data_IF_216990085641
#
_entry.id   IF_216990085641
#
_cell.length_a   1.000
_cell.length_b   1.000
_cell.length_c   1.000
_cell.angle_alpha   90.00
_cell.angle_beta   90.00
_cell.angle_gamma   90.00
#
_symmetry.space_group_name_H-M   'P 1'
#
loop_
_entity.id
_entity.type
_entity.pdbx_description
1 polymer ?
#
# COMPACT_ATOMS: atom_id res chain seq x y z
N UNK A 1 -20.71 15.64 -18.85
CA UNK A 1 -21.01 16.90 -19.29
C UNK A 1 -19.71 17.41 -20.60
N UNK A 2 -20.48 18.02 -21.65
CA UNK A 2 -19.61 18.49 -23.08
C UNK A 2 -19.98 20.25 -23.11
N UNK A 3 -18.95 20.65 -23.58
CA UNK A 3 -19.05 22.08 -23.54
C UNK A 3 -18.29 22.13 -24.76
N UNK A 4 -18.49 23.41 -25.74
CA UNK A 4 -17.90 24.51 -26.55
C UNK A 4 -17.52 25.40 -25.99
N UNK A 5 -15.65 25.69 -26.40
CA UNK A 5 -14.67 26.69 -25.97
C UNK A 5 -14.36 27.66 -26.37
N UNK A 6 -13.90 28.84 -26.34
CA UNK A 6 -13.43 29.58 -27.35
C UNK A 6 -11.87 29.49 -27.22
N UNK A 7 -11.26 28.74 -26.87
CA UNK A 7 -9.84 28.17 -27.00
C UNK A 7 -9.90 26.61 -26.91
N UNK A 8 -8.70 26.10 -27.14
CA UNK A 8 -8.36 24.81 -27.40
C UNK A 8 -7.87 24.96 -26.00
N UNK A 9 -8.71 23.49 -25.13
CA UNK A 9 -8.65 22.83 -23.59
C UNK A 9 -7.75 21.68 -23.28
N UNK A 10 -7.22 22.03 -22.53
CA UNK A 10 -6.04 21.06 -21.96
C UNK A 10 -6.53 19.58 -21.22
N UNK A 11 -6.58 18.43 -21.50
CA UNK A 11 -6.60 17.39 -20.59
C UNK A 11 -5.99 17.19 -19.37
N UNK A 12 -6.76 17.20 -17.92
CA UNK A 12 -6.20 17.81 -16.67
C UNK A 12 -6.79 18.83 -16.53
N UNK A 13 -6.84 20.16 -16.91
CA UNK A 13 -7.41 21.23 -16.29
C UNK A 13 -9.06 21.43 -15.68
N UNK A 14 -8.55 22.36 -14.94
CA UNK A 14 -9.77 22.19 -13.83
C UNK A 14 -10.84 23.71 -14.65
N UNK A 15 -12.05 23.58 -14.48
CA UNK A 15 -13.00 24.33 -14.79
C UNK A 15 -14.23 24.16 -13.74
N UNK A 16 -14.74 25.57 -13.53
CA UNK A 16 -15.98 25.63 -12.69
C UNK A 16 -17.01 26.39 -13.77
N UNK A 17 -18.23 25.70 -12.96
CA UNK A 17 -19.41 26.09 -13.78
C UNK A 17 -20.41 26.70 -12.43
N UNK A 18 -21.43 27.53 -13.12
CA UNK A 18 -22.49 28.12 -12.56
C UNK A 18 -23.86 26.70 -12.69
N UNK A 19 -23.99 26.29 -11.45
CA UNK A 19 -25.17 24.99 -11.11
C UNK A 19 -26.39 26.14 -10.57
N UNK A 20 -27.79 26.28 -11.18
CA UNK A 20 -28.35 26.56 -10.01
C UNK A 20 -27.95 28.20 -8.85
N UNK A 21 -27.35 28.24 -7.72
CA UNK A 21 -27.39 28.84 -7.21
C UNK A 21 -25.68 28.63 -6.12
N UNK A 22 -25.10 27.41 -6.64
CA UNK A 22 -23.90 27.07 -6.17
C UNK A 22 -22.68 27.18 -7.58
N UNK A 23 -21.70 26.65 -7.12
CA UNK A 23 -21.04 26.22 -8.47
C UNK A 23 -20.04 24.78 -8.34
N UNK A 24 -19.82 24.16 -9.25
CA UNK A 24 -19.64 23.25 -9.53
C UNK A 24 -17.84 22.98 -10.10
N UNK A 25 -16.85 22.55 -9.26
CA UNK A 25 -15.83 22.08 -9.76
C UNK A 25 -15.80 20.72 -11.06
N UNK A 26 -15.35 20.72 -12.17
CA UNK A 26 -15.08 20.09 -13.14
C UNK A 26 -13.58 19.71 -13.64
N UNK A 27 -13.52 18.32 -14.23
CA UNK A 27 -12.01 17.71 -14.84
C UNK A 27 -12.15 17.84 -16.04
N UNK A 28 -11.67 18.51 -17.27
CA UNK A 28 -11.41 18.10 -18.48
C UNK A 28 -10.78 16.57 -18.13
N UNK A 29 -11.30 15.98 -19.15
CA UNK A 29 -11.19 14.73 -19.57
C UNK A 29 -10.37 14.88 -20.66
N UNK A 30 -11.51 14.98 -21.80
CA UNK A 30 -10.99 15.20 -23.21
C UNK A 30 -10.97 16.43 -23.83
N UNK A 31 -10.44 16.47 -25.02
CA UNK A 31 -10.61 17.93 -25.62
C UNK A 31 -10.52 17.32 -27.43
N UNK A 32 -11.03 17.69 -27.91
CA UNK A 32 -11.90 17.66 -29.39
C UNK A 32 -11.43 18.88 -30.33
N UNK A 33 -10.70 19.27 -31.17
CA UNK A 33 -10.66 20.55 -32.03
C UNK A 33 -11.01 20.21 -33.34
N UNK A 34 -12.68 20.28 -33.83
CA UNK A 34 -13.10 20.05 -35.46
C UNK A 34 -13.11 21.28 -36.21
N UNK A 35 -13.16 20.79 -37.55
CA UNK A 35 -13.53 21.94 -38.60
C UNK A 35 -14.47 21.55 -39.30
N UNK A 36 -15.15 22.25 -39.98
CA UNK A 36 -16.68 22.22 -40.63
C UNK A 36 -16.27 22.04 -42.19
N UNK A 37 -14.90 22.59 -42.48
CA UNK A 37 -14.59 22.91 -43.80
C UNK A 37 -13.31 21.49 -43.74
N UNK A 38 -12.61 21.35 -42.84
CA UNK A 38 -11.84 19.56 -42.64
C UNK A 38 -12.54 18.98 -42.55
N UNK A 39 -13.87 18.58 -42.29
CA UNK A 39 -14.48 17.70 -42.07
C UNK A 39 -14.08 15.86 -42.44
N UNK A 40 -15.13 15.46 -42.48
CA UNK A 40 -15.50 13.88 -42.33
C UNK A 40 -15.36 13.16 -44.09
N UNK A 41 -15.47 14.30 -44.65
CA UNK A 41 -15.83 14.28 -46.50
C UNK A 41 -14.32 14.42 -47.31
N UNK A 42 -12.97 14.89 -46.34
CA UNK A 42 -12.04 15.05 -47.49
C UNK A 42 -11.63 13.86 -47.83
N UNK A 43 -10.96 13.63 -48.79
CA UNK A 43 -10.94 12.44 -49.53
C UNK A 43 -9.52 11.82 -49.95
N UNK A 44 -8.82 13.31 -50.56
CA UNK A 44 -7.76 13.43 -50.90
C UNK A 44 -6.38 14.61 -50.33
N UNK A 45 -5.69 14.65 -50.71
CA UNK A 45 -4.56 15.88 -50.16
C UNK A 45 -5.24 16.94 -50.84
N UNK A 46 -5.31 17.36 -52.08
CA UNK A 46 -5.93 18.47 -52.63
C UNK A 46 -6.97 19.36 -52.19
N UNK A 47 -8.08 18.25 -52.07
CA UNK A 47 -9.25 19.11 -51.49
C UNK A 47 -8.76 19.64 -49.75
N UNK A 48 -8.24 18.65 -48.76
CA UNK A 48 -7.46 19.00 -47.38
C UNK A 48 -6.79 20.57 -48.23
N UNK A 49 -6.05 20.87 -48.50
CA UNK A 49 -5.37 21.67 -48.66
C UNK A 49 -6.12 22.93 -49.05
N UNK A 50 -7.05 22.75 -50.09
CA UNK A 50 -8.38 23.23 -50.81
C UNK A 50 -8.99 24.49 -49.14
N UNK A 51 -9.81 22.91 -48.73
CA UNK A 51 -10.08 23.13 -47.04
C UNK A 51 -9.76 24.21 -46.11
N UNK A 52 -8.22 24.16 -46.21
CA UNK A 52 -7.34 24.08 -44.97
C UNK A 52 -7.48 25.85 -44.90
N UNK A 53 -7.15 26.29 -46.33
CA UNK A 53 -7.48 27.58 -46.72
C UNK A 53 -9.05 28.73 -45.95
N UNK A 54 -10.10 27.65 -46.87
CA UNK A 54 -11.42 28.10 -46.44
C UNK A 54 -11.37 28.42 -44.50
N UNK A 55 -11.21 27.70 -44.25
CA UNK A 55 -10.80 27.20 -42.49
C UNK A 55 -9.87 28.20 -42.08
N UNK A 56 -9.28 28.80 -42.80
CA UNK A 56 -8.37 30.06 -41.86
C UNK A 56 -9.03 31.35 -42.58
N UNK A 57 -9.70 31.22 -43.58
CA UNK A 57 -10.64 32.75 -43.74
C UNK A 57 -11.77 32.85 -42.71
N UNK A 58 -12.49 31.29 -42.31
CA UNK A 58 -13.68 31.64 -41.32
C UNK A 58 -13.48 31.36 -40.02
N UNK A 59 -13.42 32.41 -38.64
CA UNK A 59 -13.15 32.31 -37.97
C UNK A 59 -14.45 31.29 -36.97
N UNK A 60 -15.43 31.12 -37.59
CA UNK A 60 -16.48 30.10 -37.52
C UNK A 60 -16.52 28.25 -37.50
N UNK A 61 -15.28 28.32 -38.41
CA UNK A 61 -15.01 27.03 -38.90
C UNK A 61 -14.40 25.79 -37.68
N UNK A 62 -13.81 26.78 -36.76
CA UNK A 62 -13.00 25.94 -35.87
C UNK A 62 -14.27 25.73 -34.43
N UNK A 63 -14.68 24.20 -34.05
CA UNK A 63 -15.03 24.04 -32.50
C UNK A 63 -13.71 23.57 -31.65
N UNK A 64 -14.17 24.10 -30.43
CA UNK A 64 -13.50 23.80 -29.73
C UNK A 64 -14.24 22.64 -28.83
N UNK A 65 -14.33 21.76 -28.43
CA UNK A 65 -15.06 20.55 -27.45
C UNK A 65 -14.55 20.29 -26.25
N UNK A 66 -15.07 20.26 -25.31
CA UNK A 66 -14.22 19.75 -23.99
C UNK A 66 -15.56 18.76 -23.66
N UNK A 67 -14.68 17.76 -22.76
CA UNK A 67 -15.43 16.51 -22.22
C UNK A 67 -15.14 16.73 -20.51
N UNK A 68 -16.20 17.20 -19.90
CA UNK A 68 -16.14 17.31 -18.22
C UNK A 68 -16.68 16.05 -17.07
N UNK A 69 -15.92 15.62 -16.45
CA UNK A 69 -16.58 15.09 -15.15
C UNK A 69 -16.44 16.10 -14.09
N UNK A 70 -17.71 16.02 -14.14
CA UNK A 70 -17.90 17.01 -12.67
C UNK A 70 -17.41 16.66 -11.38
N UNK A 71 -16.67 16.96 -10.48
CA UNK A 71 -16.26 16.30 -9.00
C UNK A 71 -17.23 16.89 -7.84
N UNK A 72 -17.91 17.89 -8.18
CA UNK A 72 -18.96 17.90 -6.98
C UNK A 72 -19.05 19.72 -7.15
N UNK A 73 -19.98 19.77 -5.75
CA UNK A 73 -20.18 21.05 -5.23
C UNK A 73 -18.62 22.07 -4.66
N UNK A 74 -18.43 23.10 -5.12
CA UNK A 74 -16.92 23.48 -4.81
C UNK A 74 -16.69 24.18 -3.27
N UNK A 75 -18.09 24.16 -2.92
CA UNK A 75 -18.28 24.80 -1.24
C UNK A 75 -18.49 23.43 -0.17
N UNK A 76 -18.43 22.47 -0.83
CA UNK A 76 -18.55 21.10 -0.18
C UNK A 76 -17.31 20.26 -0.43
N UNK A 77 -16.58 20.48 -1.50
CA UNK A 77 -15.16 19.92 -2.01
C UNK A 77 -14.35 20.63 -0.61
N UNK A 78 -14.54 22.17 -0.59
CA UNK A 78 -13.65 22.99 0.75
C UNK A 78 -13.99 22.13 1.88
N UNK A 79 -15.05 21.39 1.70
CA UNK A 79 -15.07 20.73 3.81
C UNK A 79 -14.79 19.15 3.22
N UNK A 80 -14.10 18.89 2.30
CA UNK A 80 -13.80 17.51 1.71
C UNK A 80 -14.72 16.38 1.62
N UNK A 81 -15.79 17.28 0.86
CA UNK A 81 -16.72 16.22 0.79
C UNK A 81 -17.09 16.19 -1.00
N UNK A 82 -17.04 15.40 -1.58
CA UNK A 82 -17.48 15.20 -2.68
C UNK A 82 -19.19 14.95 -3.12
N UNK A 83 -19.86 16.36 -2.92
CA UNK A 83 -21.50 15.98 -3.27
C UNK A 83 -21.43 16.33 -4.83
N UNK A 84 -21.99 15.53 -5.49
CA UNK A 84 -22.27 15.74 -7.24
C UNK A 84 -23.46 16.26 -7.01
N UNK A 85 -24.06 16.84 -7.91
CA UNK A 85 -25.52 17.56 -8.62
C UNK A 85 -25.78 16.58 -9.15
N UNK A 86 -27.48 16.43 -8.28
CA UNK A 86 -28.33 15.11 -9.00
C UNK A 86 -28.64 15.24 -10.46
N UNK A 87 -28.66 16.47 -10.81
CA UNK A 87 -29.21 16.84 -12.18
C UNK A 87 -27.86 17.13 -13.47
N UNK A 88 -27.75 17.16 -14.56
CA UNK A 88 -27.22 17.82 -15.43
C UNK A 88 -27.23 19.28 -15.52
N UNK A 89 -26.18 20.17 -15.60
CA UNK A 89 -25.98 21.31 -15.91
C UNK A 89 -27.30 21.61 -17.15
N UNK A 90 -27.73 23.08 -17.74
CA UNK A 90 -28.43 23.30 -18.56
C UNK A 90 -27.57 23.68 -19.51
N UNK A 91 -28.32 23.19 -20.69
CA UNK A 91 -27.54 23.96 -21.80
C UNK A 91 -27.35 25.13 -21.73
N UNK A 92 -26.24 25.60 -22.58
CA UNK A 92 -25.83 27.20 -21.80
C UNK A 92 -25.20 27.60 -20.96
N UNK A 93 -25.29 26.65 -19.88
CA UNK A 93 -24.38 27.07 -18.52
C UNK A 93 -23.25 27.65 -18.44
N UNK A 94 -22.73 28.82 -18.96
CA UNK A 94 -21.22 29.28 -18.84
C UNK A 94 -20.06 28.23 -18.16
N UNK A 95 -19.11 28.21 -18.32
CA UNK A 95 -17.99 27.46 -17.81
C UNK A 95 -16.39 28.28 -17.73
N UNK A 96 -16.15 28.20 -16.41
CA UNK A 96 -14.95 28.66 -16.32
C UNK A 96 -13.97 28.26 -15.94
N UNK A 97 -12.40 29.20 -16.86
CA UNK A 97 -11.30 28.07 -15.91
C UNK A 97 -11.10 28.40 -14.29
N UNK A 98 -10.75 26.94 -13.85
CA UNK A 98 -10.54 27.46 -12.05
C UNK A 98 -9.89 27.94 -11.73
N UNK A 99 -9.66 29.00 -10.87
CA UNK A 99 -8.57 30.06 -9.91
C UNK A 99 -8.19 29.25 -9.73
N UNK A 100 -6.44 29.66 -9.21
CA UNK A 100 -5.39 28.87 -8.11
C UNK A 100 -6.04 29.35 -6.95
N UNK A 101 -6.71 29.85 -6.91
CA UNK A 101 -7.35 30.87 -5.67
C UNK A 101 -8.00 29.40 -5.07
N UNK A 102 -8.79 29.26 -6.14
CA UNK A 102 -10.27 28.10 -5.94
C UNK A 102 -9.41 26.38 -5.82
N UNK A 103 -8.66 26.25 -6.65
CA UNK A 103 -7.80 25.03 -6.19
C UNK A 103 -6.84 24.88 -5.06
N UNK A 104 -6.28 26.26 -5.03
CA UNK A 104 -5.39 25.97 -3.25
C UNK A 104 -6.52 25.58 -2.22
N UNK A 105 -7.59 26.35 -2.14
CA UNK A 105 -8.41 25.61 -1.19
C UNK A 105 -9.29 24.38 -0.96
N UNK A 106 -8.78 23.13 -2.23
CA UNK A 106 -9.42 22.45 -2.27
C UNK A 106 -7.93 20.91 -2.27
N UNK A 107 -7.04 21.67 -3.04
CA UNK A 107 -5.90 20.21 -3.39
C UNK A 107 -4.87 21.19 -2.27
N UNK A 108 -4.69 22.25 -2.02
CA UNK A 108 -3.71 22.53 -0.62
C UNK A 108 -4.46 22.77 0.54
N UNK A 109 -4.70 22.28 1.14
CA UNK A 109 -5.36 22.28 2.30
C UNK A 109 -3.72 22.32 3.58
N UNK A 110 -4.34 23.28 4.58
CA UNK A 110 -3.22 23.77 5.47
C UNK A 110 -3.81 23.28 7.05
N UNK A 111 -2.20 22.40 7.35
CA UNK A 111 -2.08 21.57 8.94
C UNK A 111 -1.46 20.66 8.80
N UNK A 112 -0.41 20.48 9.72
CA UNK A 112 0.41 18.97 9.99
C UNK A 112 -0.10 17.78 9.31
N UNK A 113 -1.45 17.57 9.43
CA UNK A 113 -1.83 15.73 8.53
C UNK A 113 -1.71 16.10 7.08
N UNK A 114 -1.47 17.36 7.15
CA UNK A 114 -1.58 17.66 5.20
C UNK A 114 -0.15 17.42 4.69
N UNK A 115 0.05 16.37 4.46
CA UNK A 115 1.51 16.41 3.15
C UNK A 115 1.10 16.44 1.52
N UNK A 116 2.74 17.24 1.62
CA UNK A 116 2.59 18.04 -0.20
C UNK A 116 2.80 16.42 -0.74
N UNK A 117 2.57 15.75 -1.65
CA UNK A 117 2.75 14.75 -2.85
C UNK A 117 2.86 14.88 -4.00
N UNK A 118 2.54 16.40 -4.36
CA UNK A 118 2.91 16.78 -5.81
C UNK A 118 2.20 18.12 -6.50
N UNK A 119 2.16 18.55 -7.43
CA UNK A 119 1.25 19.46 -7.97
C UNK A 119 0.55 19.03 -8.82
N UNK A 120 -0.76 19.99 -9.01
CA UNK A 120 -1.72 19.80 -10.23
C UNK A 120 -0.76 19.89 -11.50
N UNK A 121 -1.47 19.43 -12.56
CA UNK A 121 -0.93 18.51 -13.59
C UNK A 121 -0.51 20.01 -14.70
N UNK A 122 -1.75 20.69 -14.65
CA UNK A 122 -2.53 21.90 -15.58
C UNK A 122 -2.11 23.17 -14.51
N UNK A 123 -1.62 23.22 -13.50
CA UNK A 123 -1.72 24.23 -12.37
C UNK A 123 -1.07 23.61 -11.83
N UNK A 124 0.54 23.95 -12.02
CA UNK A 124 1.56 23.62 -10.78
C UNK A 124 2.01 24.49 -10.01
N UNK A 125 1.66 25.91 -9.63
CA UNK A 125 1.44 26.68 -8.65
C UNK A 125 0.55 26.12 -7.46
N UNK A 126 0.05 25.15 -7.52
CA UNK A 126 -0.73 24.61 -6.57
C UNK A 126 -0.74 23.11 -6.33
N UNK A 127 -0.34 23.16 -5.14
CA UNK A 127 0.53 21.69 -4.66
C UNK A 127 -0.76 20.81 -4.32
N UNK A 128 -0.99 19.66 -4.66
CA UNK A 128 -1.38 18.57 -3.92
C UNK A 128 -1.43 17.53 -2.88
N UNK A 129 -2.40 18.17 -1.71
CA UNK A 129 -1.85 17.41 -0.93
C UNK A 129 -2.62 16.13 -0.16
N UNK A 130 -2.09 15.81 0.65
CA UNK A 130 -3.07 14.10 1.06
C UNK A 130 -3.11 14.51 2.69
N UNK A 131 -4.11 14.37 3.42
CA UNK A 131 -4.11 13.94 4.58
C UNK A 131 -3.90 12.36 4.96
N UNK A 132 -2.64 12.92 6.08
CA UNK A 132 -1.85 11.32 6.77
C UNK A 132 -2.95 10.42 7.31
N UNK A 133 -3.99 11.21 7.99
CA UNK A 133 -4.69 10.44 9.53
C UNK A 133 -5.33 9.73 8.73
N UNK A 134 -5.89 10.22 7.51
CA UNK A 134 -6.61 9.27 6.11
C UNK A 134 -6.23 8.35 5.78
N UNK A 135 -4.73 8.45 5.31
CA UNK A 135 -4.11 7.20 4.66
C UNK A 135 -3.92 6.34 5.89
N UNK A 136 -3.44 6.51 6.90
CA UNK A 136 -3.12 5.24 8.01
C UNK A 136 -4.37 5.04 8.75
N UNK A 137 -5.50 5.69 8.49
CA UNK A 137 -7.29 4.89 9.25
C UNK A 137 -7.98 4.45 8.01
N UNK A 138 -7.64 4.34 6.71
CA UNK A 138 -8.46 3.66 5.80
C UNK A 138 -7.97 3.03 4.91
N UNK A 139 -6.81 2.35 5.43
CA UNK A 139 -5.89 1.72 4.18
C UNK A 139 -5.63 2.55 2.69
N UNK A 140 -4.45 2.13 2.30
CA UNK A 140 -4.38 3.11 1.01
C UNK A 140 -3.93 1.97 -0.02
N UNK A 141 -4.17 1.73 -1.08
CA UNK A 141 -4.06 1.04 -2.24
C UNK A 141 -2.95 1.93 -3.46
N UNK A 142 -1.93 1.66 -3.92
CA UNK A 142 -0.78 2.37 -4.74
C UNK A 142 -0.85 1.72 -6.19
N UNK A 143 -1.76 1.90 -7.15
CA UNK A 143 -1.66 1.11 -8.15
C UNK A 143 -0.70 1.73 -9.32
N UNK A 144 0.14 1.04 -9.97
CA UNK A 144 0.62 1.90 -11.12
C UNK A 144 0.87 0.31 -12.00
N UNK A 145 1.73 1.17 -13.40
CA UNK A 145 2.42 -0.10 -14.41
C UNK A 145 3.97 0.02 -13.69
N UNK A 146 4.82 -0.98 -13.71
CA UNK A 146 6.43 -1.09 -13.75
C UNK A 146 6.71 0.32 -14.14
N UNK A 147 7.63 0.91 -13.79
CA UNK A 147 8.24 2.30 -14.25
C UNK A 147 7.41 3.49 -14.02
N UNK A 148 5.92 3.69 -13.72
CA UNK A 148 4.84 4.72 -13.50
C UNK A 148 5.12 5.68 -12.34
N UNK A 149 6.23 5.04 -11.67
CA UNK A 149 6.44 5.72 -10.32
C UNK A 149 5.76 5.50 -8.69
N UNK A 150 5.58 4.24 -8.60
CA UNK A 150 5.10 3.46 -6.98
C UNK A 150 5.66 3.57 -6.23
N UNK A 151 7.06 2.71 -6.18
CA UNK A 151 8.37 3.35 -5.26
C UNK A 151 8.20 5.02 -4.79
N UNK A 152 8.66 5.40 -5.81
CA UNK A 152 9.10 6.93 -5.60
C UNK A 152 7.85 7.91 -4.66
N UNK A 153 6.56 7.23 -5.39
CA UNK A 153 4.94 7.68 -4.25
C UNK A 153 5.24 7.55 -3.28
N UNK A 154 5.40 5.87 -2.86
CA UNK A 154 5.61 5.57 -1.30
C UNK A 154 6.93 6.03 -0.21
N UNK A 155 8.05 6.34 -1.04
CA UNK A 155 9.52 7.08 -0.88
C UNK A 155 9.15 8.16 -0.51
N UNK A 156 8.22 9.47 -0.97
CA UNK A 156 7.44 10.17 -0.86
C UNK A 156 6.71 10.52 0.29
N UNK A 157 5.74 8.89 0.91
CA UNK A 157 5.33 9.24 1.85
C UNK A 157 6.28 8.92 3.07
N UNK A 158 7.16 8.37 2.96
CA UNK A 158 8.03 7.52 4.29
C UNK A 158 8.80 9.08 4.46
N UNK A 159 8.86 10.08 3.46
CA UNK A 159 9.67 11.19 4.04
C UNK A 159 9.15 11.67 4.73
N UNK A 160 7.85 11.80 4.08
CA UNK A 160 6.78 12.91 5.29
C UNK A 160 6.39 12.62 6.84
N UNK A 161 6.15 11.06 6.87
CA UNK A 161 6.03 10.28 7.78
C UNK A 161 6.94 10.09 8.79
N UNK A 162 8.40 10.20 8.32
CA UNK A 162 9.54 10.16 8.93
C UNK A 162 9.69 12.04 9.51
N UNK A 163 9.00 12.86 8.96
CA UNK A 163 9.22 14.13 9.35
C UNK A 163 8.30 14.34 10.41
N UNK A 164 7.19 13.93 10.62
CA UNK A 164 6.33 13.68 11.70
C UNK A 164 6.56 12.92 12.94
N UNK A 165 7.83 11.93 13.00
CA UNK A 165 8.18 10.67 13.87
C UNK A 165 7.37 9.76 13.97
N UNK A 166 6.35 9.89 12.81
CA UNK A 166 5.92 8.63 12.59
C UNK A 166 6.26 7.30 12.30
N UNK A 167 5.80 6.08 12.63
CA UNK A 167 5.83 4.59 12.42
C UNK A 167 5.85 4.00 10.78
N UNK A 168 6.65 3.48 10.14
CA UNK A 168 6.24 3.31 9.26
C UNK A 168 6.89 2.00 9.39
N UNK A 169 6.60 0.77 8.39
CA UNK A 169 7.39 -0.47 7.97
C UNK A 169 6.74 -0.73 6.63
N UNK A 170 7.78 -1.11 5.95
CA UNK A 170 8.05 -1.48 4.25
C UNK A 170 8.50 -2.77 4.41
N UNK A 171 7.55 -3.56 3.83
CA UNK A 171 8.28 -5.09 3.36
C UNK A 171 9.11 -4.47 2.31
N UNK A 172 10.27 -4.38 1.93
CA UNK A 172 11.18 -4.57 0.27
C UNK A 172 11.28 -5.63 -0.10
N UNK A 173 10.52 -6.16 -1.67
CA UNK A 173 10.71 -6.65 -2.62
C UNK A 173 12.03 -6.59 -3.52
N UNK A 174 11.80 -5.58 -3.66
CA UNK A 174 12.70 -5.08 -4.50
C UNK A 174 14.42 -4.23 -4.76
N UNK A 175 14.60 -4.20 -2.86
CA UNK A 175 15.66 -3.52 -2.44
C UNK A 175 15.26 -1.99 -3.11
N UNK A 176 14.28 -1.45 -3.40
CA UNK A 176 13.85 0.02 -3.81
C UNK A 176 14.26 1.18 -2.43
N UNK A 177 14.25 0.48 -1.16
CA UNK A 177 13.80 1.67 0.35
C UNK A 177 15.71 1.29 0.78
N UNK A 178 16.32 0.81 0.69
CA UNK A 178 17.81 0.49 1.27
C UNK A 178 18.44 1.65 1.09
N UNK A 179 18.51 2.37 -0.36
CA UNK A 179 19.40 3.55 -0.03
C UNK A 179 18.40 4.85 0.09
N UNK A 180 17.20 4.70 0.54
CA UNK A 180 16.45 5.91 0.53
C UNK A 180 17.22 7.03 1.66
N UNK A 181 17.31 7.83 1.54
CA UNK A 181 17.82 9.39 2.36
C UNK A 181 16.98 9.76 2.52
N UNK A 182 16.48 9.21 4.43
CA UNK A 182 14.97 9.83 4.82
C UNK A 182 16.04 11.40 6.03
N UNK A 183 17.12 11.72 5.87
CA UNK A 183 17.77 12.28 6.87
C UNK A 183 18.37 11.35 8.03
N UNK A 184 19.71 11.67 8.80
CA UNK A 184 20.00 11.05 9.40
C UNK A 184 19.00 10.60 10.74
N UNK A 185 19.24 9.06 10.78
CA UNK A 185 18.62 8.43 11.79
C UNK A 185 17.39 8.08 11.50
N UNK A 186 16.66 8.68 10.44
CA UNK A 186 15.17 8.04 10.39
C UNK A 186 14.93 6.86 9.95
N UNK A 187 15.73 6.27 9.03
CA UNK A 187 15.29 4.82 8.97
C UNK A 187 16.24 3.84 9.34
N UNK A 188 15.88 2.79 9.51
CA UNK A 188 15.53 1.26 10.30
C UNK A 188 16.10 0.72 9.63
N UNK A 189 16.75 -0.28 8.93
CA UNK A 189 17.34 -1.47 8.00
C UNK A 189 17.19 -2.67 8.63
N UNK A 190 16.82 -3.80 7.91
CA UNK A 190 16.45 -5.19 9.00
C UNK A 190 16.35 -5.86 7.92
N UNK A 191 16.69 -7.55 7.89
CA UNK A 191 16.32 -8.26 6.96
C UNK A 191 15.10 -8.93 8.02
N UNK A 192 14.29 -9.19 7.06
CA UNK A 192 13.54 -10.72 7.60
C UNK A 192 13.72 -11.74 8.38
N UNK A 193 14.19 -11.84 9.43
CA UNK A 193 14.42 -12.82 10.26
C UNK A 193 13.00 -13.16 11.38
N UNK A 194 12.97 -14.03 11.88
CA UNK A 194 11.62 -14.59 12.34
C UNK A 194 12.39 -15.71 13.55
N UNK A 195 12.50 -15.68 14.86
CA UNK A 195 12.59 -16.15 15.84
C UNK A 195 12.07 -17.40 16.30
N UNK A 196 12.24 -18.45 15.63
CA UNK A 196 11.14 -20.03 16.04
C UNK A 196 10.81 -19.99 17.48
N UNK A 197 11.27 -19.89 18.18
CA UNK A 197 10.95 -19.87 19.51
C UNK A 197 9.87 -19.32 20.25
N UNK A 198 9.78 -18.10 19.93
CA UNK A 198 8.93 -17.33 19.67
C UNK A 198 7.44 -17.38 19.32
N UNK A 199 7.59 -18.44 18.45
CA UNK A 199 6.50 -18.64 17.72
C UNK A 199 5.78 -19.78 18.41
N UNK A 200 3.94 -20.20 18.38
CA UNK A 200 3.38 -21.43 18.95
C UNK A 200 3.57 -22.58 18.22
N UNK A 201 3.37 -23.72 18.86
CA UNK A 201 3.36 -25.20 17.82
C UNK A 201 2.82 -25.00 16.92
N UNK A 202 1.54 -24.28 16.51
CA UNK A 202 0.95 -24.70 14.96
C UNK A 202 1.92 -23.26 14.32
N UNK A 203 2.04 -22.18 14.61
CA UNK A 203 2.87 -21.58 13.51
C UNK A 203 4.05 -21.76 13.12
N UNK A 204 4.83 -23.00 14.64
CA UNK A 204 6.09 -23.00 13.66
C UNK A 204 5.87 -24.55 13.11
N UNK A 205 5.19 -25.04 12.86
CA UNK A 205 4.27 -26.70 11.81
C UNK A 205 4.12 -25.48 10.54
N UNK A 206 3.53 -24.13 10.36
CA UNK A 206 3.31 -23.72 9.26
C UNK A 206 4.72 -23.24 8.39
N UNK A 207 5.14 -22.81 9.34
CA UNK A 207 6.78 -21.84 8.80
C UNK A 207 7.59 -23.83 7.91
N UNK A 208 7.93 -24.56 8.66
CA UNK A 208 8.52 -25.74 8.90
C UNK A 208 7.42 -26.60 7.47
N UNK A 209 6.19 -26.12 7.19
CA UNK A 209 5.18 -26.97 6.21
C UNK A 209 4.64 -28.09 6.16
N UNK A 210 4.15 -28.14 7.66
CA UNK A 210 3.10 -29.14 8.36
C UNK A 210 1.80 -28.69 7.99
N UNK A 211 1.12 -29.60 7.32
CA UNK A 211 0.05 -29.52 7.07
C UNK A 211 -0.84 -29.01 8.27
N UNK A 212 -2.13 -28.60 7.81
CA UNK A 212 -2.85 -28.35 9.15
C UNK A 212 -3.60 -29.16 9.61
N UNK A 213 -4.01 -30.22 8.73
CA UNK A 213 -4.79 -31.21 8.65
C UNK A 213 -3.67 -32.69 9.07
N UNK A 214 -2.79 -32.71 9.25
CA UNK A 214 -1.72 -33.24 9.89
C UNK A 214 -1.59 -33.96 11.63
N UNK A 215 -3.07 -34.47 11.62
CA UNK A 215 -3.10 -34.42 13.47
C UNK A 215 -1.90 -34.71 14.11
N UNK A 216 -1.78 -36.01 13.85
CA UNK A 216 -0.98 -36.85 14.48
C UNK A 216 0.88 -35.60 14.18
N UNK A 217 1.08 -35.24 12.86
CA UNK A 217 2.33 -34.48 13.22
C UNK A 217 2.32 -33.04 14.48
N UNK A 218 1.56 -32.72 13.93
CA UNK A 218 0.55 -31.72 14.82
C UNK A 218 0.86 -31.96 16.23
N UNK A 219 0.23 -32.96 16.46
CA UNK A 219 0.37 -33.71 18.22
C UNK A 219 1.66 -34.33 18.48
N UNK A 220 2.40 -34.11 17.81
CA UNK A 220 3.89 -34.92 17.71
C UNK A 220 4.92 -33.62 18.63
N UNK A 221 4.27 -32.46 17.16
CA UNK A 221 5.40 -31.13 17.39
C UNK A 221 5.12 -30.52 18.55
N UNK A 222 3.90 -30.34 19.35
CA UNK A 222 2.40 -29.68 19.91
C UNK A 222 3.39 -30.68 21.26
N UNK A 223 3.59 -31.68 21.63
CA UNK A 223 4.06 -32.26 22.60
C UNK A 223 5.39 -32.11 22.78
N UNK A 224 6.61 -31.72 21.73
CA UNK A 224 7.77 -31.42 21.56
C UNK A 224 8.43 -30.17 21.65
N UNK A 225 7.47 -29.72 21.25
CA UNK A 225 7.69 -28.06 21.39
C UNK A 225 7.92 -26.98 22.89
N UNK A 226 8.47 -27.95 23.72
CA UNK A 226 8.21 -27.71 25.39
C UNK A 226 9.10 -26.09 25.73
N UNK A 227 8.82 -25.72 26.73
CA UNK A 227 9.61 -24.56 27.06
C UNK A 227 11.00 -24.67 27.22
N UNK A 228 11.63 -26.26 27.71
CA UNK A 228 13.06 -26.73 27.79
C UNK A 228 13.68 -26.13 26.26
N UNK A 229 12.93 -26.47 25.55
CA UNK A 229 13.43 -26.67 23.86
C UNK A 229 13.37 -25.09 23.19
N UNK A 230 12.34 -24.35 23.71
CA UNK A 230 12.48 -22.75 23.63
C UNK A 230 13.73 -21.94 24.30
N UNK A 231 14.30 -22.38 25.19
CA UNK A 231 15.53 -22.16 25.82
C UNK A 231 16.79 -22.28 25.21
N UNK A 232 16.99 -23.01 24.51
CA UNK A 232 18.03 -23.81 23.55
C UNK A 232 17.99 -22.08 22.39
N UNK A 233 19.67 -21.92 22.72
CA UNK A 233 19.51 -21.10 21.01
C UNK A 233 20.18 -21.86 20.06
N UNK A 234 20.48 -20.81 19.27
CA UNK A 234 21.11 -21.22 17.77
C UNK A 234 20.62 -23.20 17.61
N UNK A 235 22.16 -23.58 17.01
CA UNK A 235 21.65 -24.98 16.71
C UNK A 235 20.89 -25.82 17.78
N UNK A 236 21.51 -25.83 18.98
CA UNK A 236 21.18 -26.75 19.76
C UNK A 236 19.64 -26.68 20.17
N UNK A 237 18.77 -25.66 19.52
CA UNK A 237 17.48 -24.87 19.58
C UNK A 237 17.37 -26.05 18.75
N UNK A 238 17.43 -26.52 17.29
CA UNK A 238 17.05 -27.76 16.49
C UNK A 238 17.81 -28.95 16.69
N UNK A 239 18.20 -29.25 17.49
CA UNK A 239 18.77 -30.68 18.20
C UNK A 239 18.06 -30.86 19.33
N UNK A 240 17.80 -29.90 20.08
CA UNK A 240 16.54 -30.75 21.47
C UNK A 240 14.75 -30.56 20.57
N UNK A 241 14.69 -29.99 19.36
CA UNK A 241 13.55 -30.15 18.85
C UNK A 241 13.34 -31.47 18.38
N UNK A 242 14.03 -31.78 17.08
CA UNK A 242 14.72 -32.97 16.71
C UNK A 242 14.66 -34.40 18.32
N UNK A 243 15.13 -34.17 18.97
CA UNK A 243 14.98 -35.07 19.75
C UNK A 243 13.56 -35.22 20.59
N UNK A 244 13.49 -34.42 21.10
CA UNK A 244 11.98 -34.27 21.43
C UNK A 244 11.06 -34.91 20.59
N UNK A 245 11.04 -34.19 19.52
CA UNK A 245 9.98 -34.79 18.58
C UNK A 245 10.37 -36.32 18.18
N UNK A 246 11.63 -36.84 18.01
CA UNK A 246 12.19 -38.10 18.16
C UNK A 246 11.24 -39.33 19.54
N UNK A 247 11.50 -38.82 20.45
CA UNK A 247 11.25 -38.96 22.06
C UNK A 247 10.05 -39.73 21.93
N UNK A 248 8.67 -38.92 21.12
CA UNK A 248 7.34 -38.90 21.31
C UNK A 248 7.15 -40.17 19.78
N UNK A 249 8.18 -40.04 18.98
CA UNK A 249 7.84 -41.51 18.46
C UNK A 249 8.75 -43.01 18.70
N UNK A 250 8.83 -43.11 20.21
CA UNK A 250 8.82 -44.23 21.02
C UNK A 250 7.43 -44.88 21.14
N UNK A 251 6.07 -44.01 21.64
CA UNK A 251 5.08 -44.66 21.38
C UNK A 251 4.64 -45.00 19.45
N UNK A 252 4.33 -46.26 19.57
CA UNK A 252 4.32 -47.01 18.26
C UNK A 252 3.19 -46.23 17.45
N UNK A 253 2.21 -45.33 17.91
CA UNK A 253 0.82 -44.65 17.18
C UNK A 253 1.73 -43.65 16.86
N UNK A 254 2.79 -42.94 17.40
CA UNK A 254 3.29 -41.61 16.22
C UNK A 254 4.31 -42.09 16.18
N UNK A 255 5.33 -42.91 15.83
CA UNK A 255 6.46 -43.47 15.53
C UNK A 255 6.84 -42.61 13.44
N UNK A 256 5.56 -43.01 12.99
CA UNK A 256 6.20 -42.60 11.67
C UNK A 256 5.62 -40.68 11.28
N UNK A 257 4.50 -40.90 12.55
CA UNK A 257 4.06 -39.06 12.33
C UNK A 257 5.82 -37.92 13.09
N UNK A 258 6.59 -38.76 13.74
CA UNK A 258 7.80 -38.52 14.54
C UNK A 258 8.73 -38.40 13.43
N UNK A 259 8.96 -39.19 13.28
CA UNK A 259 9.80 -39.59 11.78
C UNK A 259 9.53 -38.16 10.58
N UNK A 260 8.27 -38.14 10.23
CA UNK A 260 8.44 -37.31 9.61
C UNK A 260 8.28 -35.73 10.24
N UNK A 261 7.99 -35.76 10.89
CA UNK A 261 8.17 -34.01 11.55
C UNK A 261 9.74 -33.84 11.99
N UNK A 262 10.34 -34.90 12.51
CA UNK A 262 12.18 -35.02 12.64
C UNK A 262 12.57 -34.29 11.36
N UNK A 263 11.67 -34.91 9.89
CA UNK A 263 12.84 -35.04 8.76
C UNK A 263 12.24 -33.10 8.38
N UNK A 264 11.05 -32.48 8.42
CA UNK A 264 10.59 -31.50 8.12
C UNK A 264 11.38 -30.62 9.12
N UNK A 265 11.86 -30.36 10.56
CA UNK A 265 12.36 -30.30 11.19
C UNK A 265 14.10 -29.47 10.92
N UNK A 266 14.56 -31.01 9.76
CA UNK A 266 16.05 -31.03 9.39
C UNK A 266 15.74 -30.48 8.30
N UNK A 267 14.75 -29.99 7.11
CA UNK A 267 14.76 -29.49 5.79
C UNK A 267 14.64 -27.95 6.40
N UNK A 268 13.65 -27.40 7.43
CA UNK A 268 13.57 -26.45 8.07
C UNK A 268 14.38 -25.41 8.18
N UNK A 269 15.80 -26.04 9.40
CA UNK A 269 17.09 -25.48 9.02
C UNK A 269 17.77 -25.84 8.56
N UNK A 270 17.97 -26.30 7.06
CA UNK A 270 18.70 -26.17 5.96
C UNK A 270 17.95 -25.13 5.09
N UNK A 271 16.61 -25.16 4.71
CA UNK A 271 15.85 -24.77 3.96
C UNK A 271 15.53 -22.75 4.26
N UNK A 272 15.08 -22.86 5.21
CA UNK A 272 14.87 -21.54 6.23
C UNK A 272 15.79 -20.77 6.74
N UNK A 273 17.51 -21.26 6.45
CA UNK A 273 18.58 -20.87 7.07
C UNK A 273 18.22 -19.04 7.62
N UNK A 274 17.90 -18.95 6.08
CA UNK A 274 17.56 -17.17 5.89
C UNK A 274 16.97 -16.40 6.85
N UNK A 275 15.71 -17.27 6.87
CA UNK A 275 14.83 -16.55 7.91
C UNK A 275 14.10 -17.01 9.41
N UNK A 276 14.96 -18.02 9.65
CA UNK A 276 14.87 -18.84 10.96
C UNK A 276 15.84 -18.59 11.51
N UNK A 277 16.19 -17.72 13.10
CA UNK A 277 17.11 -17.44 13.79
C UNK A 277 16.88 -17.99 15.10
N UNK A 278 17.14 -18.97 15.78
CA UNK A 278 16.91 -19.07 17.59
C UNK A 278 17.95 -18.27 17.66
N UNK A 279 18.53 -17.63 17.28
CA UNK A 279 19.95 -16.82 18.17
C UNK A 279 19.46 -15.70 18.48
N UNK A 280 18.57 -15.30 17.07
CA UNK A 280 18.20 -13.48 17.36
C UNK A 280 17.46 -13.41 18.60
N UNK A 281 16.98 -12.29 19.48
CA UNK A 281 16.69 -11.40 20.12
C UNK A 281 14.56 -11.60 19.10
N UNK A 282 13.76 -11.41 19.72
CA UNK A 282 12.37 -10.97 19.78
C UNK A 282 12.49 -9.78 18.09
N UNK A 283 12.21 -10.49 16.83
CA UNK A 283 12.47 -9.60 15.48
C UNK A 283 11.21 -8.06 15.81
N UNK A 284 10.53 -8.15 16.64
CA UNK A 284 9.43 -7.25 16.58
C UNK A 284 10.06 -5.59 17.42
N UNK A 285 11.42 -6.27 18.34
CA UNK A 285 12.32 -5.50 19.13
C UNK A 285 13.54 -4.53 18.21
N UNK A 286 13.66 -4.94 17.26
CA UNK A 286 14.49 -4.68 16.12
C UNK A 286 13.59 -3.33 15.35
N UNK A 287 12.06 -3.34 15.25
CA UNK A 287 11.20 -2.47 14.97
C UNK A 287 11.35 -1.31 15.90
N UNK A 288 11.60 0.11 15.22
CA UNK A 288 11.99 1.46 16.24
C UNK A 288 10.63 2.29 15.73
N UNK A 289 10.41 2.74 17.03
CA UNK A 289 9.03 3.56 16.73
C UNK A 289 9.67 5.13 16.23
N UNK A 290 8.70 5.84 15.70
CA UNK A 290 9.15 7.26 14.73
C UNK A 290 9.96 6.68 13.44
N UNK A 291 9.97 5.97 13.28
CA UNK A 291 11.44 5.31 12.20
C UNK A 291 10.26 4.66 10.87
N UNK A 292 10.94 5.21 9.62
CA UNK A 292 10.59 4.13 8.78
C UNK A 292 11.20 2.86 9.05
N UNK A 293 10.67 1.25 9.12
CA UNK A 293 11.61 0.62 9.26
C UNK A 293 11.42 -0.02 7.68
N UNK A 294 12.27 -0.38 7.37
CA UNK A 294 12.65 -1.51 6.37
C UNK A 294 12.80 -2.61 6.14
N UNK A 295 12.18 -3.54 6.14
CA UNK A 295 12.35 -5.08 6.13
C UNK A 295 12.60 -5.70 4.99
N UNK A 296 13.91 -5.89 4.45
CA UNK A 296 14.53 -6.65 3.52
C UNK A 296 14.13 -7.88 3.31
N UNK A 297 13.36 -8.04 1.56
CA UNK A 297 12.74 -9.69 1.61
C UNK A 297 13.71 -9.99 0.13
N UNK A 298 14.80 -9.68 -0.38
CA UNK A 298 15.11 -9.88 -1.14
C UNK A 298 15.70 -11.20 -1.64
N UNK A 299 16.51 -11.45 -0.78
CA UNK A 299 16.79 -13.33 -0.56
C UNK A 299 16.11 -13.91 -0.31
N UNK A 300 14.52 -13.52 -0.39
CA UNK A 300 13.75 -14.86 0.05
C UNK A 300 12.96 -15.41 -0.95
N UNK A 301 12.53 -16.49 -0.71
CA UNK A 301 11.83 -16.98 -1.92
C UNK A 301 10.15 -16.58 -1.68
N UNK A 302 8.83 -16.75 -2.34
CA UNK A 302 7.55 -16.30 -2.20
C UNK A 302 7.33 -16.29 -1.27
N UNK A 303 7.77 -17.53 -0.56
CA UNK A 303 6.99 -18.79 0.35
C UNK A 303 7.17 -18.23 1.34
N UNK A 304 8.66 -17.93 2.08
CA UNK A 304 9.72 -17.45 3.16
C UNK A 304 9.26 -15.84 3.28
N UNK A 305 8.99 -14.90 1.92
CA UNK A 305 8.62 -13.99 2.32
C UNK A 305 6.87 -14.02 2.25
N UNK A 306 5.90 -14.79 2.40
CA UNK A 306 4.85 -14.54 2.40
C UNK A 306 4.97 -15.16 4.43
N UNK A 307 5.51 -16.01 4.91
CA UNK A 307 5.66 -16.19 6.19
C UNK A 307 6.03 -15.04 6.70
N UNK A 308 7.07 -14.68 6.35
CA UNK A 308 7.58 -13.34 7.25
C UNK A 308 6.82 -12.24 7.41
N UNK A 309 6.33 -11.95 6.11
CA UNK A 309 4.99 -10.78 5.77
C UNK A 309 3.98 -11.00 7.09
N UNK A 310 3.85 -12.61 6.96
CA UNK A 310 2.52 -12.68 7.45
C UNK A 310 3.11 -12.66 9.07
N UNK A 311 3.39 -13.48 9.78
CA UNK A 311 4.35 -12.85 10.95
C UNK A 311 4.28 -11.90 11.85
N UNK A 312 5.09 -10.71 10.91
CA UNK A 312 5.19 -9.31 11.06
C UNK A 312 3.78 -8.53 11.30
N UNK A 313 2.82 -8.71 10.49
CA UNK A 313 1.77 -8.26 10.38
C UNK A 313 0.79 -8.93 11.42
N UNK A 314 1.10 -10.18 12.00
CA UNK A 314 0.17 -10.56 13.02
C UNK A 314 0.69 -10.28 14.07
N UNK A 315 2.17 -10.23 14.20
CA UNK A 315 2.59 -9.81 16.28
C UNK A 315 1.93 -7.96 16.08
N UNK A 316 1.88 -7.42 15.02
CA UNK A 316 2.29 -6.01 14.98
C UNK A 316 0.92 -6.12 15.64
N UNK A 317 -0.20 -6.46 14.73
CA UNK A 317 -1.66 -6.69 14.80
C UNK A 317 -1.75 -6.68 16.48
N UNK A 318 -1.39 -7.92 17.45
CA UNK A 318 -1.85 -8.29 18.48
C UNK A 318 -0.64 -6.91 19.23
N UNK A 319 0.24 -6.72 19.32
CA UNK A 319 0.46 -5.82 19.80
C UNK A 319 -0.06 -4.51 19.93
N UNK A 320 -0.58 -3.97 18.66
CA UNK A 320 -1.24 -2.83 18.71
C UNK A 320 -3.21 -3.03 19.40
N UNK A 321 -3.47 -4.19 19.13
CA UNK A 321 -4.47 -4.70 19.82
C UNK A 321 -4.39 -4.50 21.72
N UNK A 322 -3.24 -4.89 22.00
CA UNK A 322 -2.91 -4.70 23.40
C UNK A 322 -2.55 -2.98 23.61
N UNK A 323 -1.86 -2.54 22.87
CA UNK A 323 -1.83 -0.86 23.28
C UNK A 323 -2.76 -0.41 23.13
N UNK A 324 -4.02 -0.77 22.26
CA UNK A 324 -5.44 0.02 22.52
C UNK A 324 -6.49 -0.31 24.09
N UNK A 325 -6.11 -1.75 24.35
CA UNK A 325 -6.80 -2.23 25.75
C UNK A 325 -6.30 -1.73 26.38
N UNK A 326 -4.60 -1.14 26.64
CA UNK A 326 -3.94 -0.44 27.57
C UNK A 326 -4.20 1.03 27.82
N UNK A 327 -4.84 1.67 26.68
CA UNK A 327 -5.60 3.05 27.25
C UNK A 327 -6.60 2.48 27.88
N UNK A 328 -7.23 1.95 28.31
CA UNK A 328 -8.63 1.83 28.92
C UNK A 328 -8.25 1.16 30.37
N UNK A 329 -6.98 -0.19 30.36
CA UNK A 329 -6.94 -0.33 31.65
C UNK A 329 -4.90 -0.75 31.95
N UNK A 330 -4.57 0.12 32.62
CA UNK A 330 -3.09 -0.32 32.48
C UNK A 330 -2.96 -1.86 32.57
N UNK A 331 -2.14 -2.34 31.50
CA UNK A 331 -1.40 -3.93 31.61
C UNK A 331 0.02 -4.09 32.69
N UNK A 332 0.32 -5.15 32.34
CA UNK A 332 1.41 -5.84 33.00
C UNK A 332 2.94 -5.10 32.40
N UNK A 333 2.51 -5.22 31.04
CA UNK A 333 4.16 -4.91 29.90
C UNK A 333 3.53 -3.75 29.26
N UNK A 334 4.15 -2.58 28.71
CA UNK A 334 4.08 -1.76 27.64
C UNK A 334 3.84 -2.10 26.68
N UNK A 335 2.63 -1.75 25.96
CA UNK A 335 2.99 -2.43 24.40
C UNK A 335 3.94 -1.66 23.63
N UNK A 336 4.69 -2.34 22.50
CA UNK A 336 5.93 -1.93 21.84
C UNK A 336 5.21 -0.67 20.98
N UNK A 337 4.36 -0.51 20.29
CA UNK A 337 3.78 0.50 19.15
C UNK A 337 2.63 1.30 20.00
N UNK A 338 3.06 2.01 20.85
CA UNK A 338 1.71 3.14 21.34
C UNK A 338 1.40 3.95 20.43
N UNK A 339 1.57 4.32 19.41
CA UNK A 339 1.37 5.22 18.12
C UNK A 339 1.14 4.32 17.20
N UNK A 340 0.18 4.59 16.43
CA UNK A 340 -0.54 3.85 15.23
C UNK A 340 0.92 3.64 14.14
N UNK A 341 0.85 2.59 13.46
CA UNK A 341 1.93 2.06 12.68
C UNK A 341 1.36 2.16 11.38
N UNK A 342 1.86 2.98 10.06
CA UNK A 342 1.47 2.11 8.67
C UNK A 342 2.31 1.28 7.70
N UNK A 343 2.10 -0.16 7.65
CA UNK A 343 2.61 -1.03 6.93
C UNK A 343 2.02 -0.94 5.73
N UNK A 344 3.25 -1.11 4.89
CA UNK A 344 3.64 -1.41 3.45
C UNK A 344 3.82 -2.40 2.89
N UNK A 345 3.32 -3.16 1.73
CA UNK A 345 3.42 -4.61 1.46
C UNK A 345 4.16 -4.12 -0.37
N UNK A 346 5.46 -4.31 -0.70
CA UNK A 346 5.44 -4.15 -1.97
C UNK A 346 5.19 -5.11 -2.47
N UNK A 347 4.73 -5.15 -3.64
CA UNK A 347 4.60 -6.65 -4.77
C UNK A 347 3.42 -7.08 -4.20
N UNK A 348 2.39 -6.49 -3.51
CA UNK A 348 1.10 -6.94 -3.26
C UNK A 348 0.38 -8.10 -3.98
N UNK A 349 0.27 -8.48 -5.26
CA UNK A 349 0.21 -9.35 -5.26
C UNK A 349 0.64 -10.59 -5.53
N UNK A 350 1.60 -10.73 -5.24
CA UNK A 350 2.09 -11.75 -4.75
C UNK A 350 2.02 -12.38 -3.22
N UNK A 351 1.44 -11.56 -2.57
CA UNK A 351 1.09 -11.98 -1.14
C UNK A 351 0.04 -11.80 -0.72
N UNK A 352 -1.03 -11.29 -1.98
CA UNK A 352 -2.64 -10.92 -1.39
C UNK A 352 -3.34 -11.75 -2.84
N UNK A 353 -2.77 -13.18 -3.62
CA UNK A 353 -3.35 -13.09 -4.72
C UNK A 353 -4.85 -13.21 -4.17
N UNK A 354 -6.01 -13.09 -5.53
CA UNK A 354 -6.85 -13.11 -5.88
C UNK A 354 -7.60 -14.62 -5.39
N UNK A 355 -7.32 -15.50 -6.26
CA UNK A 355 -7.69 -17.19 -6.36
C UNK A 355 -7.13 -17.63 -5.21
N UNK A 356 -6.35 -17.55 -4.30
CA UNK A 356 -5.31 -18.28 -3.63
C UNK A 356 -5.54 -17.66 -1.99
N UNK A 357 -5.93 -18.80 -1.12
CA UNK A 357 -5.82 -18.42 0.58
C UNK A 357 -4.46 -18.37 0.87
N UNK A 358 -3.60 -16.95 1.19
CA UNK A 358 -2.35 -16.90 2.17
C UNK A 358 -2.36 -16.40 3.42
N UNK A 359 -1.68 -16.56 4.24
CA UNK A 359 -1.66 -16.44 5.62
C UNK A 359 -1.24 -14.39 5.67
N UNK A 360 -0.88 -14.32 5.15
CA UNK A 360 -0.44 -12.99 4.27
C UNK A 360 -1.57 -11.89 4.35
N UNK A 361 -2.30 -12.59 3.59
CA UNK A 361 -4.09 -12.11 2.83
C UNK A 361 -5.02 -12.01 3.78
N UNK A 362 -4.77 -13.07 4.80
CA UNK A 362 -5.44 -12.94 6.04
C UNK A 362 -5.17 -11.78 6.86
N UNK A 363 -3.85 -12.05 7.25
CA UNK A 363 -3.62 -10.94 8.05
C UNK A 363 -3.85 -9.21 7.78
N UNK A 364 -3.34 -9.35 6.03
CA UNK A 364 -3.64 -7.99 5.81
C UNK A 364 -4.89 -7.69 5.93
N UNK A 365 -5.96 -8.16 5.46
CA UNK A 365 -7.10 -7.90 5.48
C UNK A 365 -8.13 -7.79 6.78
N UNK A 366 -6.96 -7.95 7.75
CA UNK A 366 -7.12 -7.24 9.49
C UNK A 366 -6.44 -6.77 10.34
N UNK A 367 -5.46 -5.97 9.66
CA UNK A 367 -4.60 -4.83 9.92
C UNK A 367 -4.95 -3.43 9.13
#
# INVERSE_FOLDING_TARGET
MTFESKRPVSIGEYVILNYGKGKVLGLVERSSISSDALGNSIRNYEEAFESKQVAAENLRDKSYKGQVRILGYLDELKKCKAILPALPPEPGSEVYEASAEDLNTIFAPTGQQWIRIGTLLRNTTVDARVNVDKVVSRHLAVLAMTGMGKSNLVSLLAKEIARISGTMVVFDYHDDYSTLDLGSNNSNLMDARINPRLLSADKLAEVIEIQENASNQMHVLRVAFTEEVKQRKGDDFWDALINASAAVGTDKSYREAAAKVVDKIDDARRKFHNILDPGMADPLALLKNGKINVINLVELTERQANIAVSFYLEEMLDDRKKATRQKKAPGKSPARFPAPVLVVIEEAHVFIPKEEETDTKYFASKV
#
